data_IF_579448606821
#
_entry.id   IF_579448606821
#
_cell.length_a   1.000
_cell.length_b   1.000
_cell.length_c   1.000
_cell.angle_alpha   90.00
_cell.angle_beta   90.00
_cell.angle_gamma   90.00
#
_symmetry.space_group_name_H-M   'P 1'
#
loop_
_entity.id
_entity.type
_entity.pdbx_description
1 polymer ?
#
# COMPACT_ATOMS: atom_id res chain seq x y z
N UNK A 1 -21.12 15.18 -21.40
CA UNK A 1 -21.15 14.89 -20.19
C UNK A 1 -20.38 15.28 -19.35
N UNK A 2 -20.14 15.69 -18.22
CA UNK A 2 -18.66 16.31 -17.41
C UNK A 2 -19.19 14.99 -15.92
N UNK A 3 -17.76 14.31 -16.17
CA UNK A 3 -17.80 13.40 -15.29
C UNK A 3 -17.33 14.17 -13.82
N UNK A 4 -18.82 13.85 -12.80
CA UNK A 4 -18.47 14.58 -11.57
C UNK A 4 -16.95 13.99 -11.04
N UNK A 5 -16.27 15.45 -10.67
CA UNK A 5 -14.81 15.41 -9.92
C UNK A 5 -15.03 14.95 -8.24
N UNK A 6 -15.65 13.52 -8.59
CA UNK A 6 -15.64 13.42 -6.42
C UNK A 6 -13.89 12.93 -6.19
N UNK A 7 -14.48 12.85 -5.11
CA UNK A 7 -12.92 13.04 -4.37
C UNK A 7 -11.36 12.36 -4.81
N UNK A 8 -10.23 12.78 -5.33
CA UNK A 8 -9.68 12.40 -5.98
C UNK A 8 -9.03 10.78 -4.45
N UNK A 9 -9.47 9.75 -5.30
CA UNK A 9 -8.98 8.53 -4.55
C UNK A 9 -7.64 8.19 -4.32
N UNK A 10 -6.68 8.47 -3.26
CA UNK A 10 -5.46 8.47 -3.35
C UNK A 10 -4.99 7.12 -2.10
N UNK A 11 -4.45 6.63 -2.76
CA UNK A 11 -4.02 5.27 -2.22
C UNK A 11 -3.53 5.03 -0.48
N UNK A 12 -3.82 4.38 0.12
CA UNK A 12 -3.55 4.49 1.84
C UNK A 12 -2.26 4.95 1.80
N UNK A 13 -1.99 5.45 3.05
CA UNK A 13 -0.80 6.04 3.29
C UNK A 13 0.67 4.78 3.27
N UNK A 14 0.01 3.18 3.79
CA UNK A 14 0.68 2.01 3.90
C UNK A 14 0.86 1.39 2.54
N UNK A 15 -0.06 1.85 1.18
CA UNK A 15 0.45 1.37 0.04
C UNK A 15 1.42 2.10 -0.55
N UNK A 16 0.86 3.36 -0.25
CA UNK A 16 1.81 4.45 -0.35
C UNK A 16 3.28 3.95 -0.71
N UNK A 17 3.88 3.45 0.92
CA UNK A 17 5.32 3.42 1.27
C UNK A 17 5.21 1.89 0.85
N UNK A 18 4.71 1.34 0.49
CA UNK A 18 5.00 -0.28 -0.02
C UNK A 18 5.10 -0.01 -1.67
N UNK A 19 5.02 0.83 -2.53
CA UNK A 19 4.96 1.27 -3.69
C UNK A 19 6.59 2.33 -3.84
N UNK A 20 6.74 2.82 -3.12
CA UNK A 20 8.26 3.59 -2.44
C UNK A 20 9.11 2.53 -2.80
N UNK A 21 9.02 1.79 -1.74
CA UNK A 21 9.73 0.52 -1.24
C UNK A 21 10.10 -0.38 -3.12
N UNK A 22 8.89 -0.99 -3.62
CA UNK A 22 9.30 -1.65 -4.60
C UNK A 22 9.88 -0.96 -5.94
N UNK A 23 9.90 0.44 -5.86
CA UNK A 23 10.94 1.51 -7.34
C UNK A 23 11.97 1.09 -6.39
N UNK A 24 12.21 1.13 -5.15
CA UNK A 24 13.81 1.23 -4.77
C UNK A 24 14.24 -0.65 -4.97
N UNK A 25 13.50 -1.42 -4.57
CA UNK A 25 14.26 -2.41 -4.76
C UNK A 25 14.11 -3.18 -6.20
N UNK A 26 13.70 -2.00 -7.37
CA UNK A 26 13.85 -2.31 -9.09
C UNK A 26 13.44 -3.75 -9.00
N UNK A 27 12.69 -4.09 -8.74
CA UNK A 27 11.42 -5.73 -8.63
C UNK A 27 10.18 -5.15 -9.64
N UNK A 28 10.02 -5.95 -10.71
CA UNK A 28 8.83 -5.40 -11.83
C UNK A 28 7.83 -5.87 -10.69
N UNK A 29 6.11 -5.00 -10.82
CA UNK A 29 5.02 -5.51 -10.13
C UNK A 29 4.83 -6.37 -10.72
N UNK A 30 4.81 -7.08 -12.07
CA UNK A 30 4.39 -8.11 -13.05
C UNK A 30 5.02 -9.39 -11.14
N UNK A 31 6.44 -9.34 -11.31
CA UNK A 31 6.95 -10.20 -10.13
C UNK A 31 6.47 -10.56 -8.87
N UNK A 32 6.26 -9.20 -8.48
CA UNK A 32 5.24 -8.87 -7.28
C UNK A 32 3.89 -9.86 -7.22
N UNK A 33 3.07 -9.56 -8.43
CA UNK A 33 1.72 -9.67 -8.50
C UNK A 33 1.81 -11.05 -8.59
N UNK A 34 2.68 -12.12 -9.39
CA UNK A 34 3.19 -13.49 -9.63
C UNK A 34 3.28 -14.17 -8.06
N UNK A 35 4.20 -13.75 -7.78
CA UNK A 35 4.75 -14.42 -6.58
C UNK A 35 3.76 -13.97 -5.36
N UNK A 36 3.01 -13.30 -5.03
CA UNK A 36 1.69 -13.14 -4.24
C UNK A 36 0.45 -13.43 -4.95
N UNK A 37 0.45 -14.14 -5.73
CA UNK A 37 -0.55 -14.92 -5.92
C UNK A 37 -1.86 -13.51 -6.37
N UNK A 38 -1.64 -12.50 -7.14
CA UNK A 38 -2.62 -11.38 -7.28
C UNK A 38 -2.52 -10.87 -8.92
N UNK A 39 -3.52 -10.08 -8.96
CA UNK A 39 -3.04 -9.99 -10.42
C UNK A 39 -2.19 -8.84 -10.51
N UNK A 40 -1.60 -7.60 -11.55
CA UNK A 40 -1.02 -6.58 -11.93
C UNK A 40 -2.33 -5.87 -12.05
N UNK A 41 -3.48 -5.99 -12.14
CA UNK A 41 -4.03 -5.47 -11.96
C UNK A 41 -4.99 -4.79 -10.54
N UNK A 42 -4.75 -5.93 -9.51
CA UNK A 42 -5.11 -5.62 -7.84
C UNK A 42 -3.82 -4.54 -7.83
N UNK A 43 -2.79 -4.73 -8.29
CA UNK A 43 -1.75 -3.86 -8.09
C UNK A 43 -1.87 -2.11 -8.44
N UNK A 44 -2.45 -2.69 -9.59
CA UNK A 44 -3.06 -1.33 -10.13
C UNK A 44 -3.97 -0.24 -9.82
N UNK A 45 -5.05 -1.06 -8.68
CA UNK A 45 -6.02 -0.62 -8.15
C UNK A 45 -5.65 -0.14 -6.56
N UNK A 46 -4.57 -0.72 -6.12
CA UNK A 46 -4.17 0.04 -4.81
C UNK A 46 -3.39 1.63 -5.41
N UNK A 47 -2.47 1.36 -6.76
CA UNK A 47 -1.61 2.25 -6.60
C UNK A 47 -2.24 3.79 -7.47
N UNK A 48 -3.61 3.39 -7.50
CA UNK A 48 -4.52 4.35 -8.07
C UNK A 48 -5.51 4.77 -6.60
N UNK A 49 -5.82 4.32 -6.13
CA UNK A 49 -6.79 4.50 -4.97
C UNK A 49 -8.37 3.88 -5.19
N UNK A 50 -8.15 2.74 -6.17
CA UNK A 50 -9.56 2.60 -6.29
C UNK A 50 -10.00 1.62 -5.10
N UNK A 51 -8.89 0.34 -4.76
CA UNK A 51 -9.00 0.05 -3.90
C UNK A 51 -7.96 -0.32 -2.89
N UNK A 52 -8.49 -0.70 -1.87
CA UNK A 52 -7.68 -0.67 -0.35
C UNK A 52 -6.59 -2.33 -0.20
N UNK A 53 -5.39 -1.96 0.20
CA UNK A 53 -4.97 -3.38 0.38
C UNK A 53 -4.99 -4.29 1.52
N UNK A 54 -6.04 -5.53 1.29
CA UNK A 54 -6.16 -6.40 2.52
C UNK A 54 -4.54 -6.63 3.23
N UNK A 55 -4.95 -6.46 4.78
CA UNK A 55 -3.67 -6.47 5.51
C UNK A 55 -3.04 -8.00 4.96
N UNK A 56 -3.85 -9.28 4.66
CA UNK A 56 -3.00 -10.62 4.47
C UNK A 56 -2.15 -10.20 2.93
N UNK A 57 -3.03 -9.78 1.88
CA UNK A 57 -2.29 -9.37 0.39
C UNK A 57 -0.97 -8.38 0.57
N UNK A 58 -0.81 -7.61 1.18
CA UNK A 58 0.08 -6.45 1.66
C UNK A 58 1.07 -7.33 2.59
N UNK A 59 0.89 -8.42 3.07
CA UNK A 59 1.53 -8.78 3.50
C UNK A 59 2.54 -9.91 2.77
N UNK A 60 1.82 -10.46 1.90
CA UNK A 60 1.87 -11.65 0.90
C UNK A 60 3.09 -10.42 0.27
N UNK A 61 2.88 -9.65 -0.30
CA UNK A 61 3.13 -8.74 -1.05
C UNK A 61 5.17 -7.60 -0.54
N UNK A 62 4.58 -7.82 0.62
CA UNK A 62 5.63 -7.60 1.49
C UNK A 62 7.01 -8.72 1.57
N UNK A 63 6.38 -9.85 1.52
CA UNK A 63 7.28 -10.92 1.89
C UNK A 63 8.07 -10.52 0.70
N UNK A 64 7.73 -10.86 -0.42
CA UNK A 64 8.34 -10.68 -1.99
C UNK A 64 9.29 -9.54 -2.28
N UNK A 65 9.09 -8.86 -1.18
CA UNK A 65 10.34 -7.56 -0.70
C UNK A 65 11.31 -7.98 0.31
N UNK A 66 10.89 -8.84 0.78
CA UNK A 66 12.21 -9.59 2.17
C UNK A 66 11.62 -8.21 3.37
N UNK A 67 10.11 -7.48 3.23
CA UNK A 67 9.55 -6.82 3.75
C UNK A 67 8.67 -7.29 4.70
N UNK A 68 8.68 -6.75 6.45
CA UNK A 68 7.28 -6.88 7.37
C UNK A 68 6.48 -5.81 7.32
N UNK A 69 5.21 -6.43 8.02
CA UNK A 69 4.33 -4.82 8.48
C UNK A 69 4.78 -5.18 9.91
N UNK A 70 5.04 -4.26 10.57
CA UNK A 70 4.67 -3.78 11.82
C UNK A 70 3.68 -3.09 12.63
N UNK A 71 3.51 -3.50 13.40
CA UNK A 71 2.49 -2.76 14.30
C UNK A 71 2.35 -1.91 15.18
N UNK A 72 2.85 -0.36 15.57
CA UNK A 72 2.94 0.13 16.60
C UNK A 72 2.15 0.79 16.95
N UNK A 73 2.04 0.88 18.52
CA UNK A 73 0.91 1.98 18.98
C UNK A 73 1.79 3.31 18.70
N UNK A 74 0.43 4.08 18.13
CA UNK A 74 0.43 5.80 18.40
C UNK A 74 0.94 6.38 19.73
N UNK A 75 2.20 6.29 19.94
CA UNK A 75 2.17 7.63 21.13
C UNK A 75 1.55 8.47 21.26
N UNK A 76 0.66 8.17 22.13
CA UNK A 76 -0.29 9.47 22.62
C UNK A 76 0.63 10.65 23.21
N UNK A 77 1.00 11.61 22.68
CA UNK A 77 1.35 12.97 23.33
C UNK A 77 0.36 13.63 24.22
N UNK A 78 0.08 12.57 24.95
CA UNK A 78 -0.65 12.65 25.92
C UNK A 78 0.14 14.00 26.79
N UNK A 79 -0.88 15.41 26.80
CA UNK A 79 -0.54 16.53 26.90
C UNK A 79 0.29 17.18 28.20
N UNK A 80 1.40 16.64 28.02
CA UNK A 80 2.16 17.64 29.51
C UNK A 80 1.00 18.73 30.34
N UNK A 81 0.49 18.71 31.01
CA UNK A 81 0.07 19.84 31.97
C UNK A 81 1.67 20.54 32.31
N UNK A 82 2.04 21.80 31.87
CA UNK A 82 2.71 23.46 32.37
C UNK A 82 1.82 24.00 32.93
#
# INVERSE_FOLDING_TARGET
>A
MARPSGPVRTASPVTRQFFLHLRASKTPEVEIARKSGMSTTTLYDWRVGNADASVFRLETALDVLGLELVIRPKTQHQGEPS
#
